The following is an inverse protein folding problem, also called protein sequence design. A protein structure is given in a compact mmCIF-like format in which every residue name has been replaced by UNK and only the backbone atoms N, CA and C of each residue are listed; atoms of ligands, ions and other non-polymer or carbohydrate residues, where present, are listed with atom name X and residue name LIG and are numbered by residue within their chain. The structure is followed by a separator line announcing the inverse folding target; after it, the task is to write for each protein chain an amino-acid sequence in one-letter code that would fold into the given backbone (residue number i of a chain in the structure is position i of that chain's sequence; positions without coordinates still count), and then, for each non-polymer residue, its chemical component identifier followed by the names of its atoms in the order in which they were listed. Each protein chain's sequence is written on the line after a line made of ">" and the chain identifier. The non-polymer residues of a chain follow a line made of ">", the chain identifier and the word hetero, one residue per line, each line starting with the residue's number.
data_IF_906677499963
#
_entry.id   IF_906677499963
#
_cell.length_a   1.000
_cell.length_b   1.000
_cell.length_c   1.000
_cell.angle_alpha   90.00
_cell.angle_beta   90.00
_cell.angle_gamma   90.00
#
_symmetry.space_group_name_H-M   'P 1'
#
loop_
_entity.id
_entity.type
_entity.pdbx_description
1 polymer ?
#
# COMPACT_ATOMS: atom_id res chain seq x y z
N UNK A 1 -59.76 -2.54 20.59
CA UNK A 1 -58.97 -3.36 20.04
C UNK A 1 -57.80 -2.68 18.72
N UNK A 2 -58.23 -1.77 18.39
CA UNK A 2 -57.40 -0.97 17.41
C UNK A 2 -55.77 -0.48 17.85
N UNK A 3 -55.71 -0.29 18.79
CA UNK A 3 -54.36 0.15 19.23
C UNK A 3 -53.28 -0.51 19.23
N UNK A 4 -53.88 -2.03 19.55
CA UNK A 4 -52.20 -2.90 19.12
C UNK A 4 -52.17 -3.63 18.29
N UNK A 5 -52.31 -3.26 17.20
CA UNK A 5 -52.32 -3.99 15.60
C UNK A 5 -51.67 -3.05 15.41
N UNK A 6 -51.94 -1.71 15.55
CA UNK A 6 -50.88 -0.44 15.09
C UNK A 6 -49.84 -0.26 15.20
N UNK A 7 -49.26 -0.74 16.72
CA UNK A 7 -47.99 -0.32 17.83
C UNK A 7 -46.82 -2.01 17.04
N UNK A 8 -47.95 -3.12 17.07
CA UNK A 8 -47.16 -4.34 16.15
C UNK A 8 -46.39 -4.15 15.18
N UNK A 9 -46.64 -3.30 14.29
CA UNK A 9 -47.07 -2.70 12.87
C UNK A 9 -45.59 -1.78 12.86
N UNK A 10 -45.74 -1.50 13.61
CA UNK A 10 -44.75 -0.02 14.19
C UNK A 10 -43.45 -0.70 14.06
N UNK A 11 -43.73 -1.80 15.28
CA UNK A 11 -42.32 -2.34 15.65
C UNK A 11 -41.74 -3.09 14.81
N UNK A 12 -42.34 -3.53 14.08
CA UNK A 12 -41.81 -4.67 12.80
C UNK A 12 -41.10 -3.41 12.26
N UNK A 13 -41.72 -2.82 11.70
CA UNK A 13 -41.01 -1.60 10.65
C UNK A 13 -39.96 -0.71 11.27
N UNK A 14 -39.89 -0.71 12.30
CA UNK A 14 -38.72 0.23 13.43
C UNK A 14 -37.77 -1.00 13.19
N UNK A 15 -37.84 -2.51 13.11
CA UNK A 15 -36.53 -3.54 13.45
C UNK A 15 -35.87 -3.64 12.30
N UNK A 16 -36.65 -3.31 10.92
CA UNK A 16 -36.16 -3.40 9.67
C UNK A 16 -35.39 -2.57 9.55
N UNK A 17 -35.65 -0.97 9.37
CA UNK A 17 -35.00 0.47 9.10
C UNK A 17 -33.79 -0.10 10.20
N UNK A 18 -34.34 -0.69 11.41
CA UNK A 18 -32.62 -0.05 12.37
C UNK A 18 -31.67 -1.29 11.61
N UNK A 19 -31.89 -2.69 11.17
CA UNK A 19 -31.12 -3.59 10.56
C UNK A 19 -30.80 -2.77 9.46
N UNK A 20 -31.63 -2.44 8.66
CA UNK A 20 -31.59 -1.85 7.23
C UNK A 20 -29.99 -0.64 8.22
N UNK A 21 -30.25 0.02 8.69
CA UNK A 21 -29.52 1.22 8.99
C UNK A 21 -27.85 0.57 9.29
N UNK A 22 -27.94 -0.95 10.01
CA UNK A 22 -26.54 -1.17 10.57
C UNK A 22 -26.06 -1.94 9.50
N UNK A 23 -26.77 -2.45 8.18
CA UNK A 23 -25.88 -2.95 7.22
C UNK A 23 -25.29 -1.91 6.55
N UNK A 24 -25.94 -0.56 6.07
CA UNK A 24 -25.64 0.29 5.77
C UNK A 24 -24.36 0.98 6.38
N UNK A 25 -24.58 1.43 7.48
CA UNK A 25 -22.98 1.60 8.33
C UNK A 25 -21.85 0.74 8.29
N UNK A 26 -22.17 -0.26 7.63
CA UNK A 26 -21.26 -1.42 8.10
C UNK A 26 -20.88 -1.28 6.51
N UNK A 27 -21.53 -0.98 5.41
CA UNK A 27 -20.67 -1.30 4.08
C UNK A 27 -20.05 0.12 3.88
N UNK A 28 -20.72 1.18 4.12
CA UNK A 28 -20.05 2.84 4.36
C UNK A 28 -18.16 2.57 4.82
N UNK A 29 -17.95 1.89 6.04
CA UNK A 29 -17.03 1.58 6.40
C UNK A 29 -16.15 0.75 5.68
N UNK A 30 -16.66 -0.49 4.97
CA UNK A 30 -16.00 -1.38 4.21
C UNK A 30 -15.51 -0.74 2.95
N UNK A 31 -16.44 0.14 2.54
CA UNK A 31 -15.79 0.99 1.51
C UNK A 31 -15.18 1.95 1.26
N UNK A 32 -14.90 2.44 2.63
CA UNK A 32 -14.25 3.39 3.13
C UNK A 32 -12.38 2.54 3.58
N UNK A 33 -11.92 1.82 4.10
CA UNK A 33 -11.22 0.64 4.26
C UNK A 33 -10.94 0.17 2.59
N UNK A 34 -11.81 0.01 1.51
CA UNK A 34 -11.08 -0.64 0.32
C UNK A 34 -10.47 0.27 -0.52
N UNK A 35 -11.12 1.75 -0.18
CA UNK A 35 -10.87 3.22 -1.11
C UNK A 35 -9.33 3.27 -0.80
N UNK A 36 -8.95 3.22 0.90
CA UNK A 36 -7.66 3.40 1.32
C UNK A 36 -6.69 2.33 1.16
N UNK A 37 -7.05 0.79 0.85
CA UNK A 37 -6.30 -0.39 -0.14
C UNK A 37 -5.64 0.42 -1.46
N UNK A 38 -7.05 0.85 -2.08
CA UNK A 38 -6.65 0.66 -2.99
C UNK A 38 -5.39 2.09 -3.96
N UNK A 39 -6.03 3.24 -3.32
CA UNK A 39 -5.20 4.35 -3.14
C UNK A 39 -3.42 3.91 -2.84
N UNK A 40 -3.46 3.03 -1.29
CA UNK A 40 -2.02 3.08 -1.66
C UNK A 40 -1.69 1.68 -2.30
N UNK A 41 -2.22 1.06 -3.27
CA UNK A 41 -1.97 0.02 -4.32
C UNK A 41 -1.90 0.61 -6.05
N UNK A 42 -2.05 2.45 -5.85
CA UNK A 42 -1.93 3.07 -6.68
C UNK A 42 -0.25 3.24 -6.71
N UNK A 43 0.28 4.18 -5.47
CA UNK A 43 1.34 4.48 -5.24
C UNK A 43 2.33 3.50 -5.00
N UNK A 44 2.09 2.47 -4.43
CA UNK A 44 2.89 0.94 -4.67
C UNK A 44 3.07 0.79 -6.27
N UNK A 45 2.20 0.89 -7.33
CA UNK A 45 2.37 0.56 -8.46
C UNK A 45 3.34 1.86 -9.43
N UNK A 46 2.87 2.87 -8.84
CA UNK A 46 3.70 3.81 -9.24
C UNK A 46 5.64 4.04 -8.98
N UNK A 47 5.77 3.45 -7.82
CA UNK A 47 7.04 3.37 -7.56
C UNK A 47 7.71 2.22 -8.17
N UNK A 48 6.62 1.07 -7.96
CA UNK A 48 7.29 -0.13 -9.01
C UNK A 48 7.71 0.26 -10.78
N UNK A 49 6.52 1.15 -11.10
CA UNK A 49 7.45 1.87 -12.56
C UNK A 49 8.15 2.49 -12.40
N UNK A 50 8.51 3.47 -11.93
CA UNK A 50 9.79 4.28 -11.21
C UNK A 50 11.15 3.09 -11.34
N UNK A 51 11.36 2.76 -10.11
CA UNK A 51 12.40 1.84 -10.01
C UNK A 51 12.32 0.98 -11.37
N UNK A 52 11.73 0.69 -11.88
CA UNK A 52 11.51 -0.12 -13.13
C UNK A 52 12.36 0.73 -14.72
N UNK A 53 11.95 1.59 -14.13
CA UNK A 53 12.19 2.49 -15.52
C UNK A 53 13.76 2.67 -15.46
N UNK A 54 14.33 3.17 -14.12
CA UNK A 54 15.55 3.08 -13.25
C UNK A 54 16.67 2.50 -13.51
N UNK A 55 16.02 0.73 -13.22
CA UNK A 55 16.57 -0.41 -13.44
C UNK A 55 17.35 -0.04 -15.19
N UNK A 56 16.10 -0.49 -15.81
CA UNK A 56 16.40 0.00 -17.14
C UNK A 56 17.37 0.86 -17.38
N UNK A 57 17.37 1.42 -17.45
CA UNK A 57 18.39 2.90 -17.99
C UNK A 57 19.56 2.42 -16.92
N UNK A 58 19.87 2.10 -16.17
CA UNK A 58 21.09 1.74 -15.88
C UNK A 58 21.71 0.18 -16.50
N UNK A 59 20.57 -0.63 -17.06
CA UNK A 59 21.02 -1.73 -17.38
C UNK A 59 21.64 -1.98 -19.02
N UNK A 60 20.83 -0.57 -19.48
CA UNK A 60 20.94 -0.41 -21.04
C UNK A 60 22.51 0.47 -20.70
N UNK A 61 22.32 1.69 -20.19
CA UNK A 61 23.80 2.20 -19.85
C UNK A 61 25.10 1.10 -20.03
N UNK A 62 24.94 0.56 -18.58
CA UNK A 62 26.13 -1.15 -18.73
C UNK A 62 26.27 -1.74 -20.07
N UNK A 63 24.90 -1.97 -20.93
CA UNK A 63 25.43 -3.18 -22.06
C UNK A 63 26.10 -2.08 -23.67
N UNK A 64 25.67 -0.42 -23.31
CA UNK A 64 26.28 0.47 -24.18
C UNK A 64 27.63 0.97 -23.60
N UNK A 65 27.44 1.95 -22.70
CA UNK A 65 28.53 2.53 -22.51
C UNK A 65 29.80 2.33 -21.54
N UNK A 66 28.97 1.26 -20.21
CA UNK A 66 29.59 0.40 -19.26
C UNK A 66 29.63 1.86 -18.54
N UNK A 67 28.85 2.81 -18.47
CA UNK A 67 29.13 3.55 -17.32
C UNK A 67 28.03 4.38 -17.68
N UNK A 68 27.55 4.85 -16.22
CA UNK A 68 26.50 5.79 -15.61
C UNK A 68 26.57 7.44 -15.00
N UNK A 69 25.90 8.52 -15.37
CA UNK A 69 26.11 9.24 -15.17
C UNK A 69 25.01 9.82 -14.13
N UNK A 70 25.08 9.61 -13.33
CA UNK A 70 24.10 9.94 -12.42
C UNK A 70 23.79 11.70 -11.81
N UNK A 71 24.85 12.34 -12.82
CA UNK A 71 24.50 13.56 -12.43
C UNK A 71 23.64 14.39 -12.99
N UNK A 72 23.36 13.52 -14.22
CA UNK A 72 21.95 13.66 -15.47
C UNK A 72 20.98 13.02 -15.03
N UNK A 73 20.94 12.69 -13.93
CA UNK A 73 19.07 11.57 -13.78
C UNK A 73 19.11 11.65 -12.05
N UNK A 74 18.25 12.78 -11.64
CA UNK A 74 18.06 12.76 -10.30
C UNK A 74 17.35 11.56 -9.70
N UNK A 75 16.27 11.19 -10.56
CA UNK A 75 15.70 9.61 -10.03
C UNK A 75 16.79 8.61 -9.53
N UNK A 76 17.48 8.89 -10.73
CA UNK A 76 18.58 7.04 -10.69
C UNK A 76 19.50 7.66 -9.65
N UNK A 77 19.87 8.74 -9.19
CA UNK A 77 20.89 9.17 -8.23
C UNK A 77 20.26 9.03 -6.83
N UNK A 78 18.80 9.24 -6.84
CA UNK A 78 18.12 8.95 -5.19
C UNK A 78 18.31 7.57 -5.12
N UNK A 79 17.50 6.82 -5.96
CA UNK A 79 17.61 5.44 -5.68
C UNK A 79 19.30 4.56 -5.89
N UNK A 80 19.67 5.12 -6.55
CA UNK A 80 21.36 4.72 -6.47
C UNK A 80 21.94 4.94 -5.35
N UNK A 81 21.46 6.32 -4.73
CA UNK A 81 21.95 6.11 -3.04
C UNK A 81 21.45 5.70 -2.02
N UNK A 82 19.87 5.47 -1.72
CA UNK A 82 19.22 4.54 -1.20
C UNK A 82 19.59 2.75 -1.49
N UNK A 83 19.77 2.84 -1.97
CA UNK A 83 20.32 1.26 -2.40
C UNK A 83 21.90 0.95 -1.95
N UNK A 84 22.59 1.58 -1.65
CA UNK A 84 24.54 2.30 -1.34
C UNK A 84 23.58 2.28 0.55
N UNK A 85 22.85 3.09 1.04
CA UNK A 85 22.55 3.35 2.13
C UNK A 85 22.51 1.56 2.97
N UNK A 86 21.46 0.87 2.19
CA UNK A 86 20.69 -0.22 3.00
C UNK A 86 21.99 -1.13 3.29
N UNK A 87 23.41 -1.35 1.93
CA UNK A 87 24.35 -2.31 1.57
C UNK A 87 25.41 -1.38 1.53
N UNK A 88 26.00 -0.69 2.56
CA UNK A 88 27.16 0.04 2.35
C UNK A 88 28.32 -0.70 2.32
N UNK A 89 28.53 -2.20 3.10
CA UNK A 89 29.52 -2.83 2.90
C UNK A 89 30.19 -2.83 0.93
N UNK A 90 28.94 -3.09 0.68
CA UNK A 90 28.93 -3.48 -0.98
C UNK A 90 29.58 -2.65 -1.93
N UNK A 91 29.59 -1.31 -1.17
CA UNK A 91 30.28 0.22 -1.93
C UNK A 91 31.41 0.35 -1.62
N UNK A 92 32.00 -0.07 0.13
CA UNK A 92 32.95 1.03 0.18
C UNK A 92 34.64 0.50 -0.31
N UNK A 93 34.17 -0.42 -1.33
CA UNK A 93 35.43 -0.73 -2.16
C UNK A 93 35.52 -0.39 -3.57
N UNK A 94 33.99 0.33 -4.31
CA UNK A 94 33.47 0.40 -5.40
C UNK A 94 33.39 1.62 -5.91
N UNK A 95 32.90 2.42 -5.23
CA UNK A 95 32.69 3.88 -5.41
C UNK A 95 33.88 4.89 -4.33
N UNK A 96 34.89 5.52 -4.93
CA UNK A 96 35.98 6.07 -4.42
C UNK A 96 35.85 7.50 -4.21
N UNK A 97 34.91 7.92 -4.16
CA UNK A 97 33.62 9.76 -3.79
C UNK A 97 32.01 9.20 -3.22
N UNK A 98 32.22 8.08 -2.35
CA UNK A 98 30.64 8.24 -1.94
C UNK A 98 31.37 9.08 -0.83
N UNK A 99 30.51 9.89 0.20
CA UNK A 99 30.58 9.77 1.58
C UNK A 99 30.56 9.22 2.18
N UNK A 100 31.94 8.88 2.93
CA UNK A 100 31.96 7.94 3.82
C UNK A 100 30.54 7.70 4.84
N UNK A 101 30.19 6.69 4.77
CA UNK A 101 28.27 6.47 5.50
C UNK A 101 28.47 7.53 6.38
N UNK A 102 27.68 8.40 6.15
CA UNK A 102 27.64 9.65 7.10
C UNK A 102 26.64 9.11 7.99
N UNK A 103 27.53 8.62 9.05
CA UNK A 103 26.67 8.32 10.43
C UNK A 103 25.12 8.78 10.22
N UNK A 104 24.92 10.33 10.25
CA UNK A 104 23.63 11.15 10.26
C UNK A 104 22.69 10.71 9.57
N UNK A 105 22.93 9.95 7.99
CA UNK A 105 22.37 9.36 6.69
C UNK A 105 21.91 8.61 7.38
N UNK A 106 22.57 7.24 7.83
CA UNK A 106 21.77 6.18 8.33
C UNK A 106 21.15 6.47 9.60
N UNK A 107 21.12 7.22 10.48
CA UNK A 107 20.69 7.78 11.48
C UNK A 107 19.18 8.13 11.15
N UNK A 108 19.17 9.16 10.26
CA UNK A 108 18.08 9.57 9.46
C UNK A 108 17.14 8.10 8.54
N UNK A 109 17.69 7.30 8.31
CA UNK A 109 16.70 6.62 7.34
C UNK A 109 16.14 5.73 9.04
N UNK A 110 17.20 5.52 9.77
CA UNK A 110 16.55 4.88 10.91
C UNK A 110 15.28 5.48 11.85
N UNK A 111 15.25 6.90 11.60
CA UNK A 111 14.36 7.42 12.42
C UNK A 111 13.45 7.45 11.23
N UNK A 112 13.23 7.96 10.17
CA UNK A 112 12.40 7.51 9.75
C UNK A 112 11.99 6.13 9.29
N UNK A 113 12.65 4.98 9.62
CA UNK A 113 11.89 3.89 9.84
C UNK A 113 11.01 3.95 11.25
N UNK A 114 11.63 4.31 12.16
CA UNK A 114 10.97 4.17 13.36
C UNK A 114 9.66 5.49 13.36
N UNK A 115 9.77 6.51 12.62
CA UNK A 115 7.96 7.31 12.21
C UNK A 115 7.11 6.55 11.87
N UNK A 116 7.50 5.60 10.86
CA UNK A 116 6.72 5.37 9.75
C UNK A 116 5.74 4.09 10.66
N UNK A 117 6.97 3.45 11.27
CA UNK A 117 6.40 2.34 12.42
C UNK A 117 5.42 2.67 13.32
N UNK A 118 5.38 4.30 13.80
CA UNK A 118 4.66 5.13 14.94
C UNK A 118 3.59 5.41 14.41
N UNK A 119 3.71 6.06 13.00
CA UNK A 119 1.94 5.93 12.22
C UNK A 119 1.17 4.67 11.95
N UNK A 120 1.60 3.81 12.17
CA UNK A 120 1.62 2.05 11.90
C UNK A 120 1.91 1.67 10.75
N UNK A 121 2.55 2.27 9.93
CA UNK A 121 2.83 0.96 8.73
C UNK A 121 3.48 -0.05 9.03
N UNK A 122 3.32 -0.81 8.23
CA UNK A 122 3.35 -2.49 8.87
C UNK A 122 4.96 -2.50 8.29
N UNK A 123 5.75 -3.39 8.57
CA UNK A 123 7.45 -3.53 8.33
C UNK A 123 7.09 -3.96 7.31
N UNK A 124 6.53 -4.74 6.20
CA UNK A 124 6.45 -5.51 4.95
C UNK A 124 6.11 -4.08 3.80
N UNK A 125 5.62 -2.96 4.66
CA UNK A 125 5.47 -2.16 3.54
C UNK A 125 6.34 -0.90 3.95
N UNK A 126 7.31 -1.38 4.54
CA UNK A 126 8.51 0.20 4.51
C UNK A 126 9.36 -0.28 3.74
N UNK A 127 9.26 -0.10 2.43
CA UNK A 127 10.47 -0.13 1.59
C UNK A 127 11.07 1.29 0.81
N UNK A 128 11.92 1.13 0.05
CA UNK A 128 12.84 2.14 -0.45
C UNK A 128 12.13 3.46 -0.91
N UNK A 129 10.85 2.93 -1.24
CA UNK A 129 9.82 4.09 -2.30
C UNK A 129 9.16 5.10 -1.18
N UNK A 130 8.91 4.54 0.10
CA UNK A 130 7.93 5.23 0.64
C UNK A 130 9.17 5.78 1.78
N UNK A 131 10.79 5.28 2.11
CA UNK A 131 11.68 6.05 2.47
C UNK A 131 12.06 7.33 1.94
N UNK A 132 12.20 6.60 0.86
CA UNK A 132 12.21 7.85 -0.02
C UNK A 132 11.65 9.45 -0.64
N UNK A 133 10.17 8.96 -0.51
CA UNK A 133 9.02 10.35 -0.15
C UNK A 133 9.87 11.07 1.31
N UNK A 134 10.07 10.77 1.89
CA UNK A 134 10.11 11.45 3.57
C UNK A 134 11.54 11.60 3.55
N UNK A 135 12.70 11.29 2.89
CA UNK A 135 13.88 10.79 3.03
C UNK A 135 14.54 12.87 2.65
N UNK A 136 15.08 13.26 3.10
CA UNK A 136 15.70 15.26 2.84
C UNK A 136 16.70 14.74 1.93
N UNK A 137 16.91 14.78 0.61
CA UNK A 137 17.84 14.80 -0.01
C UNK A 137 18.62 16.07 -0.55
N UNK A 138 19.90 15.90 0.70
CA UNK A 138 20.40 17.39 0.09
C UNK A 138 21.06 17.12 -1.41
N UNK A 139 21.01 18.64 -1.99
CA UNK A 139 21.36 18.87 -3.57
C UNK A 139 22.67 18.55 -3.76
N UNK A 140 23.53 18.87 -2.53
CA UNK A 140 25.29 18.72 -2.29
C UNK A 140 25.52 16.83 -2.34
N UNK A 141 24.68 16.17 -2.71
CA UNK A 141 25.14 14.76 -2.29
C UNK A 141 25.66 14.67 -3.83
N UNK A 142 26.46 14.63 -4.08
CA UNK A 142 27.65 14.26 -5.52
C UNK A 142 27.46 12.82 -5.74
N UNK A 143 27.11 11.62 -6.50
CA UNK A 143 27.30 10.60 -6.96
C UNK A 143 28.29 11.17 -8.38
N UNK A 144 29.57 10.28 -8.42
CA UNK A 144 30.63 10.46 -9.40
C UNK A 144 29.22 9.04 -10.63
N UNK A 145 30.25 9.05 -11.41
CA UNK A 145 30.04 8.27 -12.46
C UNK A 145 29.82 7.00 -12.01
N UNK A 146 29.10 6.10 -12.09
CA UNK A 146 28.88 4.44 -11.77
C UNK A 146 29.75 4.04 -13.20
N UNK A 147 30.00 3.03 -12.84
CA UNK A 147 31.05 1.88 -13.89
C UNK A 147 30.56 0.65 -13.53
N UNK A 148 30.65 -0.40 -14.71
CA UNK A 148 29.92 -2.09 -14.68
C UNK A 148 29.52 -2.30 -13.92
N UNK A 149 30.64 -2.17 -13.25
CA UNK A 149 30.66 -3.29 -11.57
C UNK A 149 29.45 -2.66 -10.42
N UNK A 150 29.84 -1.17 -10.44
CA UNK A 150 28.83 -0.31 -9.33
C UNK A 150 27.29 -0.07 -9.92
N UNK A 151 27.05 -0.30 -11.14
CA UNK A 151 25.90 -0.71 -12.22
C UNK A 151 25.41 -1.78 -11.45
N UNK A 152 25.73 -2.28 -11.79
CA UNK A 152 25.64 -4.12 -11.08
C UNK A 152 24.73 -4.11 -9.74
N UNK A 153 25.47 -3.72 -8.59
CA UNK A 153 25.07 -3.67 -7.33
C UNK A 153 23.94 -3.38 -7.25
N UNK A 154 23.64 -1.65 -8.31
CA UNK A 154 22.72 -0.72 -8.04
C UNK A 154 21.67 -1.64 -8.86
N UNK A 155 21.45 -2.46 -9.94
CA UNK A 155 20.20 -3.27 -10.51
C UNK A 155 20.00 -3.97 -9.26
N UNK A 156 20.77 -4.76 -8.83
CA UNK A 156 20.61 -5.65 -8.13
C UNK A 156 19.74 -5.47 -6.51
N UNK A 157 19.96 -4.22 -6.18
CA UNK A 157 19.62 -3.95 -4.97
C UNK A 157 18.02 -3.19 -5.45
N UNK A 158 17.52 -2.99 -6.57
CA UNK A 158 16.63 -2.49 -7.06
C UNK A 158 15.65 -3.61 -7.06
N UNK A 159 16.49 -4.38 -8.23
CA UNK A 159 15.40 -5.73 -8.36
C UNK A 159 15.23 -6.22 -7.18
N UNK A 160 15.98 -6.44 -5.84
CA UNK A 160 15.25 -6.84 -4.76
C UNK A 160 14.40 -6.35 -3.90
N UNK A 161 14.41 -4.59 -3.90
CA UNK A 161 13.53 -3.78 -3.61
C UNK A 161 11.77 -4.29 -4.77
N UNK A 162 12.23 -4.32 -5.63
CA UNK A 162 10.97 -4.82 -6.75
C UNK A 162 10.35 -6.20 -5.72
N UNK A 163 11.41 -6.68 -6.01
CA UNK A 163 10.66 -8.36 -5.68
C UNK A 163 9.78 -8.21 -4.19
N UNK A 164 9.97 -7.29 -3.25
CA UNK A 164 9.45 -6.95 -2.10
C UNK A 164 7.97 -6.07 -2.38
N UNK A 165 8.01 -5.24 -2.93
CA UNK A 165 6.94 -4.36 -3.34
C UNK A 165 5.83 -5.21 -4.23
N UNK A 166 6.93 -6.19 -4.76
CA UNK A 166 5.86 -6.57 -5.88
C UNK A 166 4.82 -8.13 -5.03
N UNK A 167 5.67 -8.49 -3.70
CA UNK A 167 5.23 -9.17 -2.83
C UNK A 167 4.32 -8.91 -1.61
N UNK A 168 4.37 -7.63 -1.80
CA UNK A 168 3.33 -6.67 -0.90
C UNK A 168 2.03 -6.34 -2.04
N UNK A 169 2.20 -5.93 -2.83
CA UNK A 169 1.44 -5.78 -4.05
C UNK A 169 0.10 -6.85 -3.99
N UNK A 170 0.57 -8.10 -4.46
CA UNK A 170 0.11 -9.30 -4.47
C UNK A 170 -0.90 -9.89 -3.08
N UNK A 171 -0.59 -9.12 -2.09
CA UNK A 171 -0.94 -9.58 -0.50
C UNK A 171 -2.27 -8.80 -0.54
N UNK A 172 -1.79 -7.65 -0.87
CA UNK A 172 -2.96 -6.50 -1.02
C UNK A 172 -3.85 -6.73 -1.70
N UNK A 173 -3.65 -7.45 -2.62
CA UNK A 173 -4.84 -8.00 -3.99
C UNK A 173 -5.41 -8.69 -3.17
N UNK A 174 -4.61 -10.11 -2.25
CA UNK A 174 -5.68 -10.99 -2.06
C UNK A 174 -6.34 -10.64 -0.83
N UNK A 175 -5.87 -9.46 -0.18
CA UNK A 175 -7.10 -9.18 1.09
C UNK A 175 -8.38 -8.00 0.52
N UNK A 176 -7.70 -7.21 -0.93
CA UNK A 176 -8.87 -6.82 -1.70
C UNK A 176 -9.83 -7.82 -1.66
N UNK A 177 -9.72 -9.05 -2.66
CA UNK A 177 -10.26 -10.10 -2.63
C UNK A 177 -11.40 -10.42 -1.98
N UNK A 178 -10.75 -11.02 -0.48
CA UNK A 178 -11.34 -11.49 0.41
C UNK A 178 -12.38 -10.60 0.98
N UNK A 179 -12.10 -8.93 1.24
CA UNK A 179 -12.74 -8.17 1.68
C UNK A 179 -14.25 -8.16 0.43
N UNK A 180 -14.07 -8.23 -0.96
CA UNK A 180 -15.00 -7.93 -2.24
C UNK A 180 -15.92 -9.39 -1.82
N UNK A 181 -15.29 -10.49 -0.93
CA UNK A 181 -16.11 -11.73 -1.05
C UNK A 181 -17.19 -11.43 -0.01
N UNK A 182 -16.01 -11.25 1.11
CA UNK A 182 -17.26 -10.85 2.42
C UNK A 182 -18.31 -9.95 2.28
N UNK A 183 -17.70 -9.23 1.57
CA UNK A 183 -19.40 -7.90 0.96
C UNK A 183 -20.07 -8.68 0.22
N UNK A 184 -20.26 -9.26 -0.73
CA UNK A 184 -20.72 -10.13 -1.18
C UNK A 184 -21.62 -11.21 -0.35
N UNK A 185 -21.37 -11.53 0.93
CA UNK A 185 -22.06 -12.93 1.57
C UNK A 185 -22.68 -11.65 2.61
N UNK A 186 -21.86 -10.95 3.42
CA UNK A 186 -22.79 -10.25 4.13
C UNK A 186 -24.09 -9.56 3.44
N UNK A 187 -23.66 -9.19 2.33
CA UNK A 187 -25.29 -8.46 1.07
C UNK A 187 -25.71 -9.84 0.99
N UNK A 188 -26.26 -10.75 0.63
CA UNK A 188 -27.02 -12.15 0.74
C UNK A 188 -27.51 -12.73 1.88
N UNK A 189 -26.90 -12.09 3.25
CA UNK A 189 -27.33 -12.69 4.30
C UNK A 189 -28.28 -11.04 4.79
N UNK A 190 -27.78 -10.13 4.33
CA UNK A 190 -28.86 -9.28 4.59
C UNK A 190 -30.14 -9.18 3.79
N UNK A 191 -30.18 -9.53 2.59
CA UNK A 191 -31.12 -10.00 1.65
C UNK A 191 -32.13 -10.96 2.32
N UNK A 192 -31.51 -12.09 3.33
CA UNK A 192 -32.26 -13.02 3.71
C UNK A 192 -32.80 -12.60 4.70
N UNK A 193 -32.35 -11.66 5.92
CA UNK A 193 -32.93 -11.53 6.97
C UNK A 193 -34.31 -10.37 6.35
N UNK A 194 -33.84 -9.37 5.62
CA UNK A 194 -35.21 -8.78 5.39
C UNK A 194 -36.15 -9.17 4.66
N UNK A 195 -36.05 -10.36 3.89
CA UNK A 195 -36.91 -11.39 3.38
C UNK A 195 -38.00 -12.28 4.99
N UNK A 196 -36.65 -12.74 5.76
CA UNK A 196 -37.93 -13.07 6.60
C UNK A 196 -38.46 -12.32 7.50
N UNK A 197 -37.84 -10.93 7.80
CA UNK A 197 -38.63 -10.15 8.62
C UNK A 197 -39.85 -9.87 7.96
N UNK A 198 -39.77 -9.89 6.35
CA UNK A 198 -41.30 -9.68 5.72
C UNK A 198 -42.08 -11.15 5.40
N UNK A 199 -41.74 -11.75 5.47
CA UNK A 199 -42.38 -12.99 6.02
C UNK A 199 -43.27 -13.38 7.08
N UNK A 200 -42.71 -13.08 8.38
CA UNK A 200 -42.91 -12.46 9.42
C UNK A 200 -43.93 -11.57 9.92
N UNK A 201 -43.86 -10.53 9.12
CA UNK A 201 -44.86 -8.82 9.20
C UNK A 201 -46.13 -9.75 7.94
N UNK A 202 -45.79 -10.49 7.29
CA UNK A 202 -47.08 -10.80 6.64
C UNK A 202 -47.62 -11.97 6.98
N UNK A 203 -47.17 -12.91 7.75
CA UNK A 203 -47.66 -13.91 8.72
C UNK A 203 -48.57 -13.34 9.99
N UNK A 204 -47.77 -12.29 10.84
CA UNK A 204 -48.53 -11.73 11.62
C UNK A 204 -49.84 -10.93 11.65
N UNK A 205 -49.59 -10.40 10.26
CA UNK A 205 -50.91 -9.68 9.84
C UNK A 205 -52.34 -10.82 9.01
N UNK A 206 -51.66 -11.88 8.70
CA UNK A 206 -52.83 -12.78 8.61
C UNK A 206 -53.37 -13.51 9.38
N UNK A 207 -52.63 -13.70 10.72
CA UNK A 207 -53.27 -13.96 12.36
C UNK A 207 -53.98 -13.00 12.97
N UNK A 208 -53.88 -11.88 12.52
CA UNK A 208 -54.64 -10.76 13.04
C UNK A 208 -56.25 -10.15 12.48
N UNK A 209 -56.60 -10.46 11.32
CA UNK A 209 -57.51 -10.54 10.82
C UNK A 209 -58.55 -12.08 10.68
#
# INVERSE_FOLDING_TARGET
>A
MGNIDTARANHGYNIGLEITGCYQKYFDHRETELNKIIDSLKVTNLQIKVMSDVMNKLTHAKQTDKKFDLSKDETARKYAYLVHLRNPTVFENKIHNLPVADYDLEQKITEIIAQLKEEGVPDQQIHLGIIMEKFPFDSNIRFDVLNEETIDVVVQGLDAELKMLNADLNERLMNINSKYEDRSQMTENARQVLKEADELNKSIIQKTR
#
